data_IF_255080430120
#
_entry.id   IF_255080430120
#
_cell.length_a   1.000
_cell.length_b   1.000
_cell.length_c   1.000
_cell.angle_alpha   90.00
_cell.angle_beta   90.00
_cell.angle_gamma   90.00
#
_symmetry.space_group_name_H-M   'P 1'
#
loop_
_entity.id
_entity.type
_entity.pdbx_description
1 polymer ?
#
# COMPACT_ATOMS: atom_id res chain seq x y z
N UNK A 1 30.17 22.05 -3.72
CA UNK A 1 28.89 23.05 -3.83
C UNK A 1 27.61 22.47 -4.50
N UNK A 2 26.79 21.94 -3.49
CA UNK A 2 25.77 21.49 -3.79
C UNK A 2 24.43 22.80 -4.37
N UNK A 3 24.62 23.48 -5.17
CA UNK A 3 23.54 24.38 -5.62
C UNK A 3 21.84 24.01 -4.63
N UNK A 4 21.76 24.96 -4.35
CA UNK A 4 20.61 25.23 -3.32
C UNK A 4 19.35 25.65 -4.13
N UNK A 5 19.27 25.13 -5.48
CA UNK A 5 18.25 25.50 -6.18
C UNK A 5 16.84 25.46 -5.26
N UNK A 6 15.85 26.91 -4.78
CA UNK A 6 14.74 26.26 -4.28
C UNK A 6 13.65 26.00 -5.09
N UNK A 7 12.39 25.16 -3.94
CA UNK A 7 11.78 24.80 -4.50
C UNK A 7 10.95 25.62 -6.18
N UNK A 8 11.22 25.45 -7.53
CA UNK A 8 10.06 26.28 -8.38
C UNK A 8 8.67 26.39 -8.24
N UNK A 9 8.24 27.35 -8.33
CA UNK A 9 6.47 27.79 -8.30
C UNK A 9 5.78 26.54 -8.51
N UNK A 10 6.18 25.90 -9.86
CA UNK A 10 5.26 24.54 -10.51
C UNK A 10 5.57 23.31 -9.72
N UNK A 11 6.85 23.13 -8.28
CA UNK A 11 7.05 21.83 -7.72
C UNK A 11 6.05 22.14 -6.52
N UNK A 12 5.78 23.85 -5.42
CA UNK A 12 4.54 23.99 -4.93
C UNK A 12 3.06 23.66 -5.23
N UNK A 13 3.19 23.68 -6.45
CA UNK A 13 1.33 23.68 -7.29
C UNK A 13 1.55 22.01 -7.23
N UNK A 14 2.06 21.10 -8.02
CA UNK A 14 2.50 19.57 -7.48
C UNK A 14 2.07 19.29 -6.04
N UNK A 15 2.73 19.79 -5.11
CA UNK A 15 2.48 19.42 -3.74
C UNK A 15 1.07 19.58 -2.97
N UNK A 16 0.51 20.49 -3.52
CA UNK A 16 -0.60 20.79 -3.58
C UNK A 16 -1.72 20.21 -4.12
N UNK A 17 -1.49 19.99 -5.20
CA UNK A 17 -2.26 18.98 -5.89
C UNK A 17 -2.37 17.45 -5.59
N UNK A 18 -0.82 17.18 -5.28
CA UNK A 18 -0.85 15.76 -4.53
C UNK A 18 -1.41 15.38 -3.40
N UNK A 19 -1.25 16.70 -2.39
CA UNK A 19 -1.98 16.59 -0.87
C UNK A 19 -3.36 16.83 -1.00
N UNK A 20 -3.59 17.25 -2.21
CA UNK A 20 -5.17 17.75 -2.10
C UNK A 20 -5.90 16.13 -2.73
N UNK A 21 -5.21 15.72 -3.42
CA UNK A 21 -5.87 14.40 -4.03
C UNK A 21 -5.73 13.40 -3.09
N UNK A 22 -4.61 13.28 -1.90
CA UNK A 22 -4.69 12.11 -1.16
C UNK A 22 -5.84 12.72 -0.52
N UNK A 23 -5.63 13.68 0.05
CA UNK A 23 -6.80 14.13 1.38
C UNK A 23 -8.15 13.93 0.66
N UNK A 24 -8.48 14.27 -0.16
CA UNK A 24 -9.78 13.92 -1.14
C UNK A 24 -10.11 12.32 -1.16
N UNK A 25 -9.09 11.57 -1.46
CA UNK A 25 -9.02 9.91 -1.42
C UNK A 25 -9.69 9.54 0.04
N UNK A 26 -8.90 10.30 1.24
CA UNK A 26 -9.04 9.96 2.74
C UNK A 26 -10.50 10.05 2.76
N UNK A 27 -11.26 11.13 2.39
CA UNK A 27 -12.39 12.07 3.18
C UNK A 27 -13.35 10.72 2.39
N UNK A 28 -13.41 10.13 0.97
CA UNK A 28 -13.83 9.42 0.38
C UNK A 28 -14.01 8.13 1.01
N UNK A 29 -12.49 7.60 1.49
CA UNK A 29 -12.54 6.34 2.24
C UNK A 29 -13.07 5.90 3.52
N UNK A 30 -13.13 7.28 4.27
CA UNK A 30 -13.63 7.63 5.74
C UNK A 30 -15.02 7.68 5.66
N UNK A 31 -15.55 8.72 4.33
CA UNK A 31 -17.44 8.32 4.16
C UNK A 31 -17.84 6.63 4.30
N UNK A 32 -17.04 6.06 3.01
CA UNK A 32 -17.60 4.38 3.16
C UNK A 32 -17.25 4.14 4.04
N UNK A 33 -15.95 4.18 5.07
CA UNK A 33 -15.68 3.14 6.06
C UNK A 33 -16.60 3.60 7.09
N UNK A 34 -17.40 4.46 7.53
CA UNK A 34 -18.69 4.77 8.23
C UNK A 34 -19.97 3.93 7.93
N UNK A 35 -19.85 4.05 7.05
CA UNK A 35 -20.97 3.22 5.72
C UNK A 35 -21.11 1.76 5.85
N UNK A 36 -19.66 1.17 6.36
CA UNK A 36 -19.52 0.04 6.33
C UNK A 36 -19.13 -0.73 7.52
N UNK A 37 -19.34 0.77 9.12
CA UNK A 37 -19.47 0.75 10.07
C UNK A 37 -18.17 0.18 10.80
N UNK A 38 -17.28 1.47 11.49
CA UNK A 38 -16.35 1.46 12.19
C UNK A 38 -16.67 1.15 13.87
N UNK A 39 -17.88 0.57 14.40
CA UNK A 39 -17.64 -0.08 15.43
C UNK A 39 -16.93 -1.67 15.96
N UNK A 40 -17.00 -1.73 17.66
CA UNK A 40 -16.48 -3.19 17.35
C UNK A 40 -17.76 -3.93 18.40
N UNK A 41 -18.05 -5.06 17.77
CA UNK A 41 -18.70 -5.99 17.83
C UNK A 41 -18.33 -7.08 18.99
N UNK A 42 -19.33 -8.56 19.42
CA UNK A 42 -18.63 -9.31 19.97
C UNK A 42 -17.94 -10.57 18.71
N UNK A 43 -18.15 -10.07 17.52
CA UNK A 43 -17.28 -10.66 16.73
C UNK A 43 -15.90 -9.80 16.14
N UNK A 44 -15.71 -9.13 16.72
CA UNK A 44 -14.30 -8.05 16.04
C UNK A 44 -14.64 -6.67 16.26
N UNK A 45 -13.42 -6.00 15.17
CA UNK A 45 -13.43 -4.89 14.38
C UNK A 45 -14.65 -5.09 13.70
N UNK A 46 -16.03 -3.76 13.04
CA UNK A 46 -16.85 -4.03 12.04
C UNK A 46 -15.44 -3.61 10.46
N UNK A 47 -16.02 -4.32 9.07
CA UNK A 47 -15.47 -4.10 8.51
C UNK A 47 -14.93 -2.84 7.86
N UNK A 48 -15.58 -1.49 8.20
CA UNK A 48 -15.19 -0.06 7.91
C UNK A 48 -13.99 -0.14 9.19
N UNK A 49 -13.25 -0.30 9.88
CA UNK A 49 -12.57 0.03 11.52
C UNK A 49 -11.30 0.19 10.95
N UNK A 50 -11.01 -1.07 9.80
CA UNK A 50 -9.89 -1.05 9.24
C UNK A 50 -9.17 0.17 8.29
N UNK A 51 -10.29 0.38 7.20
CA UNK A 51 -10.04 1.19 6.54
C UNK A 51 -10.42 2.61 6.76
N UNK A 52 -11.10 3.02 7.59
CA UNK A 52 -11.07 4.43 8.55
C UNK A 52 -9.89 4.72 9.42
N UNK A 53 -8.91 3.58 9.59
CA UNK A 53 -7.68 3.95 10.78
C UNK A 53 -6.78 3.98 9.63
N UNK A 54 -6.60 3.53 8.36
CA UNK A 54 -5.48 3.82 7.35
C UNK A 54 -6.22 5.04 6.29
N UNK A 55 -7.58 5.77 5.97
CA UNK A 55 -7.82 6.87 5.72
C UNK A 55 -7.21 8.16 6.47
N UNK A 56 -7.64 8.15 7.90
CA UNK A 56 -6.92 9.09 9.31
C UNK A 56 -5.63 9.55 8.93
N UNK A 57 -4.34 7.78 8.80
CA UNK A 57 -3.25 7.96 8.49
C UNK A 57 -3.31 8.38 7.41
N UNK A 58 -3.48 8.37 6.49
CA UNK A 58 -3.25 8.80 5.25
C UNK A 58 -4.16 10.71 5.24
N UNK A 59 -4.79 10.94 6.09
CA UNK A 59 -5.46 12.43 5.82
C UNK A 59 -4.74 13.38 6.49
N UNK A 60 -4.28 13.03 7.94
CA UNK A 60 -3.56 13.36 8.50
C UNK A 60 -2.63 14.25 8.36
N UNK A 61 -1.55 13.62 7.56
CA UNK A 61 -0.18 13.95 6.91
C UNK A 61 -0.39 14.86 5.75
N UNK A 62 -1.42 14.55 5.02
CA UNK A 62 -2.23 15.10 4.01
C UNK A 62 -2.30 16.35 4.51
N UNK A 63 -2.73 16.91 5.66
CA UNK A 63 -3.88 18.15 5.69
C UNK A 63 -2.18 18.75 6.52
N UNK A 64 -1.61 18.45 6.72
CA UNK A 64 -0.56 18.79 7.88
C UNK A 64 0.17 19.52 6.93
N UNK A 65 0.59 19.04 5.69
CA UNK A 65 1.50 19.41 4.76
C UNK A 65 0.80 20.43 4.09
N UNK A 66 -0.35 20.60 3.26
CA UNK A 66 -0.79 21.37 2.99
C UNK A 66 -0.78 22.93 4.15
N UNK A 67 -1.26 22.61 5.22
CA UNK A 67 -1.41 23.56 6.46
C UNK A 67 0.49 23.95 6.03
N UNK A 68 1.23 23.28 6.20
CA UNK A 68 2.34 23.73 6.03
C UNK A 68 3.13 24.57 4.95
N UNK A 69 2.70 23.75 3.76
CA UNK A 69 2.74 24.81 2.39
C UNK A 69 2.03 26.23 2.52
N UNK A 70 1.60 26.56 3.39
CA UNK A 70 0.36 27.77 3.41
C UNK A 70 0.55 28.04 4.91
N UNK A 71 1.38 27.64 5.46
CA UNK A 71 1.89 28.57 6.41
C UNK A 71 3.42 29.31 6.52
N UNK A 72 4.04 28.10 5.33
CA UNK A 72 6.03 28.72 5.16
C UNK A 72 6.02 29.50 3.62
N UNK A 73 6.11 30.69 3.78
CA UNK A 73 6.66 31.16 2.60
C UNK A 73 7.83 30.46 2.14
N UNK A 74 8.90 30.13 3.21
CA UNK A 74 10.26 29.92 2.85
C UNK A 74 10.22 28.62 2.24
N UNK A 75 11.38 28.40 1.32
CA UNK A 75 11.89 27.06 0.44
C UNK A 75 12.20 26.15 1.62
N UNK A 76 11.05 25.26 1.82
CA UNK A 76 11.58 23.53 2.46
C UNK A 76 11.85 22.69 1.24
N UNK A 77 12.71 21.34 1.78
CA UNK A 77 12.91 20.80 0.89
C UNK A 77 11.54 20.19 0.52
N UNK A 78 11.46 19.88 -1.05
CA UNK A 78 10.20 19.25 -1.87
C UNK A 78 9.91 17.79 -1.28
N UNK A 79 8.49 17.48 -0.48
CA UNK A 79 8.31 16.94 -0.59
C UNK A 79 8.06 15.89 -1.38
N UNK A 80 7.58 15.71 -2.47
CA UNK A 80 7.45 15.52 -4.12
C UNK A 80 9.00 16.07 -5.21
N UNK A 81 10.37 15.56 -4.88
CA UNK A 81 10.70 15.16 -5.77
C UNK A 81 10.44 14.17 -6.81
N UNK A 82 10.61 14.75 -7.85
CA UNK A 82 10.58 13.78 -9.08
C UNK A 82 10.95 12.42 -8.99
N UNK A 83 12.26 11.87 -8.42
CA UNK A 83 12.65 10.34 -8.24
C UNK A 83 11.46 9.82 -7.11
N UNK A 84 11.18 10.78 -5.97
CA UNK A 84 10.09 9.97 -4.73
C UNK A 84 9.08 9.46 -5.64
N UNK A 85 8.33 10.44 -6.54
CA UNK A 85 7.24 9.78 -7.11
C UNK A 85 7.64 8.41 -8.07
N UNK A 86 8.03 8.21 -8.56
CA UNK A 86 8.76 7.12 -8.91
C UNK A 86 8.55 6.04 -8.42
N UNK A 87 9.25 6.17 -7.27
CA UNK A 87 9.61 5.07 -5.90
C UNK A 87 7.79 4.76 -6.02
N UNK A 88 6.86 5.66 -5.53
CA UNK A 88 5.56 5.27 -4.97
C UNK A 88 5.16 4.61 -6.14
N UNK A 89 4.97 5.64 -7.31
CA UNK A 89 4.37 4.70 -9.10
C UNK A 89 4.92 3.25 -9.35
N UNK A 90 6.10 2.77 -8.68
CA UNK A 90 6.40 1.41 -8.94
C UNK A 90 5.99 0.49 -7.50
N UNK A 91 5.85 1.04 -6.67
CA UNK A 91 5.04 0.24 -5.85
C UNK A 91 3.62 0.21 -6.03
N UNK A 92 2.73 1.48 -6.09
CA UNK A 92 1.64 1.41 -6.96
C UNK A 92 1.24 0.34 -7.57
N UNK A 93 2.12 0.28 -8.62
CA UNK A 93 1.76 -0.45 -9.94
C UNK A 93 2.35 -2.09 -9.28
N UNK A 94 3.05 -2.27 -8.95
CA UNK A 94 3.19 -3.58 -8.05
C UNK A 94 2.02 -4.08 -7.39
N UNK A 95 1.24 -3.67 -6.51
CA UNK A 95 0.43 -3.48 -6.10
C UNK A 95 -0.86 -4.15 -7.26
N UNK A 96 -1.24 -3.21 -8.31
CA UNK A 96 -2.23 -3.42 -8.32
C UNK A 96 -1.98 -4.83 -9.49
N UNK A 97 -0.65 -4.93 -10.00
CA UNK A 97 -0.12 -6.03 -10.48
C UNK A 97 -0.48 -7.31 -9.11
N UNK A 98 0.02 -7.37 -8.50
CA UNK A 98 -0.67 -8.26 -7.38
C UNK A 98 -2.01 -8.95 -7.25
N UNK A 99 -3.23 -7.86 -7.07
CA UNK A 99 -4.65 -7.75 -6.73
C UNK A 99 -4.92 -8.73 -8.28
N UNK A 100 -4.16 -8.22 -9.65
CA UNK A 100 -4.93 -9.05 -10.51
C UNK A 100 -4.45 -10.65 -10.54
N UNK A 101 -2.77 -10.84 -10.08
CA UNK A 101 -2.42 -11.97 -9.70
C UNK A 101 -3.03 -12.85 -9.13
N UNK A 102 -3.64 -12.17 -7.90
CA UNK A 102 -4.68 -13.14 -6.60
C UNK A 102 -6.06 -14.03 -7.50
N UNK A 103 -6.29 -12.94 -8.68
CA UNK A 103 -7.45 -13.53 -9.24
C UNK A 103 -7.37 -15.09 -9.98
N UNK A 104 -6.09 -14.78 -10.51
CA UNK A 104 -5.78 -16.04 -11.44
C UNK A 104 -5.61 -17.09 -11.09
N UNK A 105 -3.99 -16.79 -9.74
CA UNK A 105 -2.98 -17.59 -9.36
C UNK A 105 -3.71 -18.29 -7.88
N UNK A 106 -4.15 -17.09 -7.02
CA UNK A 106 -4.57 -17.43 -5.85
C UNK A 106 -3.93 -16.65 -4.96
N UNK A 107 -4.35 -16.42 -3.54
CA UNK A 107 -3.44 -15.92 -2.87
C UNK A 107 -1.96 -16.19 -2.27
N UNK A 108 -1.83 -17.55 -2.43
CA UNK A 108 -0.51 -18.00 -2.22
C UNK A 108 0.42 -17.80 -3.28
N UNK A 109 0.01 -18.30 -4.13
CA UNK A 109 1.00 -18.26 -5.39
C UNK A 109 1.02 -16.78 -5.78
N UNK A 110 0.30 -15.89 -5.97
CA UNK A 110 0.44 -14.89 -6.03
C UNK A 110 1.09 -14.11 -4.98
N UNK A 111 1.10 -14.00 -3.89
CA UNK A 111 2.18 -13.72 -2.75
C UNK A 111 3.29 -14.18 -3.14
N UNK A 112 3.81 -15.83 -3.33
CA UNK A 112 5.32 -16.03 -3.16
C UNK A 112 5.36 -15.15 -4.66
N UNK A 113 4.80 -15.21 -5.51
CA UNK A 113 5.76 -14.69 -7.08
C UNK A 113 5.87 -13.19 -6.74
N UNK A 114 4.99 -12.42 -6.21
CA UNK A 114 4.78 -10.98 -5.58
C UNK A 114 6.13 -10.63 -4.42
N UNK A 115 6.64 -11.15 -3.23
CA UNK A 115 7.04 -10.77 -2.76
C UNK A 115 9.02 -11.48 -3.38
N UNK A 116 8.83 -12.49 -4.24
CA UNK A 116 10.10 -12.96 -4.34
C UNK A 116 10.41 -11.79 -5.73
N UNK A 117 9.53 -11.50 -6.43
CA UNK A 117 9.71 -10.43 -7.63
C UNK A 117 9.89 -9.00 -7.23
N UNK A 118 9.11 -8.90 -5.94
CA UNK A 118 9.13 -7.28 -5.22
C UNK A 118 11.09 -7.06 -4.49
N UNK A 119 11.26 -8.54 -4.00
CA UNK A 119 12.76 -7.83 -3.30
C UNK A 119 13.61 -7.93 -4.24
N UNK A 120 13.56 -8.31 -5.64
CA UNK A 120 14.10 -8.70 -6.25
C UNK A 120 14.43 -7.52 -7.24
N UNK A 121 13.44 -6.95 -7.31
CA UNK A 121 13.13 -6.09 -8.35
C UNK A 121 13.54 -4.63 -7.79
N UNK A 122 12.59 -4.19 -6.34
CA UNK A 122 12.85 -2.79 -5.57
C UNK A 122 13.91 -3.13 -4.50
N UNK A 123 14.21 -4.34 -3.95
CA UNK A 123 15.02 -4.46 -2.70
C UNK A 123 16.50 -5.30 -3.06
N UNK A 124 16.33 -5.43 -4.72
CA UNK A 124 18.23 -5.98 -4.69
C UNK A 124 18.32 -6.93 -4.23
N UNK A 125 17.74 -7.92 -3.18
CA UNK A 125 18.09 -8.83 -2.81
C UNK A 125 18.63 -10.00 -3.65
N UNK A 126 19.29 -10.40 -2.72
CA UNK A 126 19.91 -12.30 -3.62
C UNK A 126 18.86 -13.18 -3.64
N UNK A 127 19.47 -13.75 -4.83
CA UNK A 127 18.23 -14.95 -5.24
C UNK A 127 17.43 -16.48 -4.30
N UNK A 128 18.61 -16.32 -3.39
CA UNK A 128 18.42 -17.40 -2.24
C UNK A 128 17.46 -16.65 -1.46
N UNK A 129 17.72 -15.83 -0.80
CA UNK A 129 16.57 -14.81 0.07
C UNK A 129 15.22 -14.46 -0.61
N UNK A 130 15.13 -14.07 -1.81
CA UNK A 130 13.74 -13.91 -2.28
C UNK A 130 13.07 -14.98 -2.79
N UNK A 131 13.60 -16.10 -2.96
CA UNK A 131 13.13 -17.75 -2.83
C UNK A 131 12.95 -18.15 -1.43
N UNK A 132 13.27 -18.25 -0.31
CA UNK A 132 13.49 -18.46 0.86
C UNK A 132 11.95 -17.78 1.60
N UNK A 133 12.05 -16.43 1.22
CA UNK A 133 11.15 -15.52 1.93
C UNK A 133 9.74 -15.85 1.10
N UNK A 134 10.39 -15.94 -0.30
CA UNK A 134 8.56 -15.83 -1.26
C UNK A 134 8.44 -17.29 -0.74
N UNK A 135 9.11 -18.08 -0.56
CA UNK A 135 7.93 -19.36 -0.49
C UNK A 135 7.81 -19.64 1.01
N UNK A 136 8.60 -19.34 1.86
CA UNK A 136 8.30 -19.61 3.56
C UNK A 136 7.39 -18.79 3.46
N UNK A 137 7.34 -17.24 3.80
CA UNK A 137 6.76 -16.58 3.96
C UNK A 137 4.81 -16.85 4.03
N UNK A 138 4.57 -17.19 2.26
CA UNK A 138 3.34 -17.57 2.21
C UNK A 138 2.64 -19.06 2.67
N UNK A 139 3.70 -19.91 2.54
CA UNK A 139 3.76 -21.20 3.37
C UNK A 139 3.25 -20.87 5.00
N UNK A 140 4.22 -20.38 5.51
CA UNK A 140 3.63 -20.13 7.21
C UNK A 140 2.28 -19.69 7.19
N UNK A 141 1.82 -18.66 6.79
CA UNK A 141 0.42 -18.11 6.47
C UNK A 141 -0.27 -19.02 5.77
N UNK A 142 -0.37 -20.54 5.15
CA UNK A 142 -0.87 -20.88 5.12
C UNK A 142 -1.19 -22.08 5.84
N UNK A 143 -0.21 -22.35 6.67
CA UNK A 143 -0.01 -23.50 7.70
C UNK A 143 -0.86 -22.40 9.14
N UNK A 144 -0.53 -21.29 9.11
CA UNK A 144 -1.48 -20.40 10.57
C UNK A 144 -3.22 -20.66 9.86
N UNK A 145 -3.30 -20.16 8.89
CA UNK A 145 -4.56 -19.58 8.35
C UNK A 145 -5.20 -20.87 8.31
N UNK A 146 -5.01 -21.95 7.31
CA UNK A 146 -5.66 -23.25 6.88
C UNK A 146 -5.70 -24.12 7.66
N UNK A 147 -4.41 -24.62 8.62
CA UNK A 147 -3.99 -25.76 10.25
C UNK A 147 -4.26 -25.54 11.27
N UNK A 148 -4.17 -24.03 11.44
CA UNK A 148 -4.60 -23.39 12.83
C UNK A 148 -5.82 -22.85 12.77
N UNK A 149 -5.62 -21.67 11.96
CA UNK A 149 -7.12 -21.13 12.23
C UNK A 149 -8.19 -22.01 11.47
N UNK A 150 -8.44 -22.90 10.16
CA UNK A 150 -9.17 -23.33 9.75
C UNK A 150 -10.13 -22.33 9.03
N UNK A 151 -9.64 -21.28 8.38
CA UNK A 151 -9.86 -20.00 7.75
C UNK A 151 -9.60 -20.16 6.40
N UNK A 152 -10.32 -20.32 5.47
CA UNK A 152 -10.15 -20.70 3.14
C UNK A 152 -9.72 -19.21 3.36
N UNK A 153 -8.68 -19.16 2.86
CA UNK A 153 -8.26 -17.72 1.75
C UNK A 153 -8.39 -17.98 0.72
N UNK A 154 -8.57 -16.48 -0.31
CA UNK A 154 -9.15 -16.58 -1.56
C UNK A 154 -8.43 -17.76 -2.40
N UNK A 155 -8.40 -18.66 -3.26
CA UNK A 155 -7.88 -19.26 -3.32
C UNK A 155 -7.97 -19.24 -5.06
N UNK A 156 -6.99 -19.21 -5.87
CA UNK A 156 -7.13 -19.10 -7.35
C UNK A 156 -7.25 -20.00 -8.49
N UNK A 157 -7.60 -19.67 -9.68
CA UNK A 157 -8.01 -20.97 -10.54
C UNK A 157 -7.18 -21.98 -10.35
N UNK A 158 -5.79 -21.80 -10.55
CA UNK A 158 -4.82 -22.71 -11.00
C UNK A 158 -5.04 -23.93 -9.13
N UNK A 159 -5.14 -22.89 -7.85
CA UNK A 159 -5.12 -23.76 -6.74
C UNK A 159 -6.50 -24.54 -6.59
N UNK A 160 -7.75 -23.88 -7.28
CA UNK A 160 -8.95 -24.88 -7.52
C UNK A 160 -8.81 -26.04 -8.56
N UNK A 161 -7.65 -25.39 -9.10
CA UNK A 161 -8.01 -26.96 -9.91
C UNK A 161 -6.77 -28.24 -9.84
N UNK A 162 -6.07 -28.11 -8.31
CA UNK A 162 -5.11 -28.67 -8.11
C UNK A 162 -5.63 -29.38 -6.55
N UNK A 163 -6.63 -28.81 -6.67
CA UNK A 163 -7.70 -29.47 -5.76
C UNK A 163 -7.00 -29.26 -4.13
N UNK A 164 -6.70 -27.80 -4.05
CA UNK A 164 -5.78 -27.56 -2.65
C UNK A 164 -6.64 -26.48 -2.95
#
# INVERSE_FOLDING_TARGET
>A
MVSRDGPTDGMRHGEIIVSGVLLALAGVVVINAIDLGIGWGMSGPASGFFPFCLALILGVPSTLHIVQILRTSAAGQPFASPPALGGVLKIGGATVAYIFLIEFLGLYVASAFFLACFMRWLGGQRWGTCVAVGLGFPAGIFVLFEKWFLIPLPKGIVERFLSF
#
